data_IF_823078280061
#
_entry.id   IF_823078280061
#
_cell.length_a   1.000
_cell.length_b   1.000
_cell.length_c   1.000
_cell.angle_alpha   90.00
_cell.angle_beta   90.00
_cell.angle_gamma   90.00
#
_symmetry.space_group_name_H-M   'P 1'
#
loop_
_entity.id
_entity.type
_entity.pdbx_description
1 polymer ?
#
# COMPACT_ATOMS: atom_id res chain seq x y z
N UNK A 1 -27.20 -13.74 -16.93
CA UNK A 1 -26.60 -14.26 -15.46
C UNK A 1 -26.41 -13.55 -14.48
N UNK A 2 -26.67 -13.69 -13.36
CA UNK A 2 -26.38 -12.84 -12.35
C UNK A 2 -25.38 -13.01 -11.68
N UNK A 3 -24.50 -11.85 -11.35
CA UNK A 3 -23.40 -11.63 -10.72
C UNK A 3 -23.33 -10.55 -9.40
N UNK A 4 -22.85 -10.71 -8.47
CA UNK A 4 -22.35 -9.59 -7.63
C UNK A 4 -21.18 -9.01 -7.48
N UNK A 5 -21.51 -8.00 -7.84
CA UNK A 5 -19.91 -7.31 -7.85
C UNK A 5 -19.41 -6.62 -6.36
N UNK A 6 -18.42 -6.68 -5.82
CA UNK A 6 -18.13 -6.23 -4.69
C UNK A 6 -17.20 -5.33 -4.80
N UNK A 7 -17.20 -4.36 -3.86
CA UNK A 7 -15.82 -2.95 -4.37
C UNK A 7 -15.43 -2.88 -2.77
N UNK A 8 -14.27 -2.59 -2.44
CA UNK A 8 -14.23 -2.43 -0.97
C UNK A 8 -13.31 -1.05 -0.83
N UNK A 9 -12.64 -0.35 -2.06
CA UNK A 9 -11.79 0.42 -2.50
C UNK A 9 -10.45 0.20 -1.74
N UNK A 10 -9.92 -1.15 -2.40
CA UNK A 10 -8.88 -1.25 -2.25
C UNK A 10 -8.13 -2.22 -3.72
N UNK A 11 -6.66 -1.85 -3.74
CA UNK A 11 -5.78 -2.40 -4.72
C UNK A 11 -5.58 -3.79 -4.91
N UNK A 12 -5.17 -4.40 -6.21
CA UNK A 12 -4.88 -5.84 -6.05
C UNK A 12 -4.10 -6.38 -5.14
N UNK A 13 -3.13 -5.67 -3.94
CA UNK A 13 -2.31 -6.56 -3.12
C UNK A 13 -3.22 -6.31 -1.60
N UNK A 14 -4.48 -5.50 -1.77
CA UNK A 14 -5.18 -5.56 -0.40
C UNK A 14 -4.90 -4.21 -0.22
N UNK A 15 -3.88 -3.01 -0.42
CA UNK A 15 -4.22 -1.98 0.55
C UNK A 15 -5.26 -1.02 0.50
N UNK A 16 -5.75 -0.32 0.93
CA UNK A 16 -6.79 0.80 1.16
C UNK A 16 -6.32 1.95 0.33
N UNK A 17 -6.69 2.30 -0.71
CA UNK A 17 -6.46 3.01 -1.78
C UNK A 17 -7.60 4.56 -1.95
N UNK A 18 -8.98 4.26 -1.55
CA UNK A 18 -10.31 4.99 -1.18
C UNK A 18 -10.79 5.11 0.03
N UNK A 19 -11.08 6.30 0.55
CA UNK A 19 -11.94 6.25 1.93
C UNK A 19 -13.31 5.52 1.74
N UNK A 20 -13.08 4.34 1.62
CA UNK A 20 -14.81 4.28 1.44
C UNK A 20 -15.61 3.95 2.78
N UNK A 21 -16.67 4.17 2.92
CA UNK A 21 -17.07 4.02 4.49
C UNK A 21 -17.78 2.64 4.53
N UNK A 22 -18.27 2.53 3.99
CA UNK A 22 -18.88 1.00 3.57
C UNK A 22 -18.63 0.04 2.10
N UNK A 23 -18.09 -1.12 2.57
CA UNK A 23 -18.35 -2.00 0.77
C UNK A 23 -19.55 -2.00 0.09
N UNK A 24 -18.83 -1.68 -0.91
CA UNK A 24 -20.17 -1.40 -2.32
C UNK A 24 -20.59 -2.76 -2.99
N UNK A 25 -21.59 -3.21 -2.98
CA UNK A 25 -22.27 -4.80 -3.17
C UNK A 25 -23.38 -3.94 -4.33
N UNK A 26 -23.25 -4.45 -5.33
CA UNK A 26 -24.31 -4.38 -6.81
C UNK A 26 -24.15 -5.68 -7.69
N UNK A 27 -25.72 -5.56 -7.01
CA UNK A 27 -26.20 -6.97 -7.92
C UNK A 27 -26.63 -6.82 -9.39
N UNK A 28 -26.11 -7.54 -10.94
CA UNK A 28 -26.07 -7.09 -12.10
C UNK A 28 -26.67 -8.04 -12.97
N UNK A 29 -27.66 -8.17 -13.18
CA UNK A 29 -28.08 -8.94 -14.97
C UNK A 29 -27.15 -9.07 -16.24
N UNK A 30 -26.25 -9.61 -16.36
CA UNK A 30 -25.80 -9.70 -17.11
C UNK A 30 -25.95 -10.50 -18.47
N UNK A 31 -26.23 -9.83 -19.96
CA UNK A 31 -26.99 -10.66 -21.16
C UNK A 31 -26.44 -11.58 -21.81
N UNK A 32 -26.49 -12.95 -21.86
CA UNK A 32 -25.96 -13.84 -22.61
C UNK A 32 -25.20 -13.18 -23.94
N UNK A 33 -25.62 -12.00 -24.77
CA UNK A 33 -24.98 -10.71 -25.49
C UNK A 33 -23.37 -10.55 -25.22
N UNK A 34 -23.23 -10.48 -24.01
CA UNK A 34 -21.97 -9.92 -23.41
C UNK A 34 -20.99 -10.73 -22.94
N UNK A 35 -21.43 -12.32 -23.59
CA UNK A 35 -20.36 -13.21 -22.92
C UNK A 35 -19.26 -13.08 -24.32
N UNK A 36 -18.85 -12.58 -25.53
CA UNK A 36 -18.36 -12.47 -26.12
C UNK A 36 -17.82 -11.09 -25.91
N UNK A 37 -17.82 -10.29 -25.41
CA UNK A 37 -17.54 -8.79 -24.83
C UNK A 37 -16.35 -8.92 -24.13
N UNK A 38 -15.39 -7.94 -24.24
CA UNK A 38 -14.28 -7.43 -22.79
C UNK A 38 -15.18 -7.51 -21.71
N UNK A 39 -14.38 -7.58 -20.31
CA UNK A 39 -14.59 -7.39 -19.07
C UNK A 39 -14.35 -6.01 -18.94
N UNK A 40 -13.43 -5.17 -19.45
CA UNK A 40 -13.95 -3.95 -19.87
C UNK A 40 -15.06 -3.03 -19.50
N UNK A 41 -16.12 -4.04 -20.62
CA UNK A 41 -17.61 -3.46 -20.45
C UNK A 41 -18.54 -3.63 -19.09
N UNK A 42 -17.84 -4.62 -18.51
CA UNK A 42 -18.49 -4.92 -17.02
C UNK A 42 -18.25 -4.14 -15.60
N UNK A 43 -16.51 -3.36 -15.71
CA UNK A 43 -15.62 -2.32 -14.98
C UNK A 43 -16.46 -0.91 -15.45
N UNK A 44 -17.14 -0.53 -16.76
CA UNK A 44 -17.64 0.53 -17.17
C UNK A 44 -19.15 0.48 -16.43
N UNK A 45 -20.16 -0.63 -16.59
CA UNK A 45 -20.99 -0.74 -16.19
C UNK A 45 -20.74 -0.47 -14.44
N UNK A 46 -20.09 -1.25 -13.66
CA UNK A 46 -19.79 -0.99 -12.09
C UNK A 46 -19.82 0.83 -12.02
N UNK A 47 -18.60 0.92 -12.71
CA UNK A 47 -18.05 2.68 -12.55
C UNK A 47 -19.66 3.07 -12.70
N UNK A 48 -20.12 3.09 -13.62
CA UNK A 48 -21.74 3.91 -13.96
C UNK A 48 -22.66 4.21 -12.74
N UNK A 49 -22.72 2.85 -12.11
CA UNK A 49 -23.61 1.96 -11.20
C UNK A 49 -23.23 2.98 -9.87
N UNK A 50 -21.74 2.55 -9.46
CA UNK A 50 -21.18 2.85 -8.04
C UNK A 50 -21.41 4.47 -8.80
N UNK A 51 -20.82 5.49 -9.42
CA UNK A 51 -21.23 6.72 -9.82
C UNK A 51 -22.88 7.44 -9.10
N UNK A 52 -23.95 6.50 -9.75
CA UNK A 52 -25.46 6.75 -9.48
C UNK A 52 -25.60 6.57 -7.66
N UNK A 53 -25.19 6.10 -7.07
CA UNK A 53 -24.90 5.86 -5.44
C UNK A 53 -24.40 6.79 -4.71
N UNK A 54 -24.06 7.74 -5.29
CA UNK A 54 -23.61 8.79 -4.61
C UNK A 54 -21.81 9.01 -3.69
N UNK A 55 -21.40 8.43 -4.78
CA UNK A 55 -20.04 7.93 -4.35
C UNK A 55 -19.54 9.15 -4.31
N UNK A 56 -18.16 9.23 -3.47
CA UNK A 56 -17.28 10.05 -3.14
C UNK A 56 -16.34 10.55 -4.10
N UNK A 57 -15.96 9.56 -5.18
CA UNK A 57 -14.87 9.80 -5.50
C UNK A 57 -15.03 9.37 -7.50
N UNK A 58 -14.82 9.67 -8.04
CA UNK A 58 -14.85 9.21 -9.45
C UNK A 58 -13.83 8.32 -10.02
N UNK A 59 -14.66 6.97 -10.37
CA UNK A 59 -13.69 6.11 -10.73
C UNK A 59 -13.34 6.05 -12.21
N UNK A 60 -12.51 5.62 -12.70
CA UNK A 60 -12.20 5.27 -14.24
C UNK A 60 -12.01 3.40 -14.35
N UNK A 61 -12.66 2.89 -15.25
CA UNK A 61 -12.61 1.50 -15.49
C UNK A 61 -11.71 1.16 -16.06
N UNK A 62 -10.49 2.18 -16.41
CA UNK A 62 -9.00 1.85 -17.26
C UNK A 62 -8.09 1.60 -15.72
N UNK A 63 -8.33 2.05 -14.76
CA UNK A 63 -7.51 2.16 -13.07
C UNK A 63 -8.44 0.41 -12.39
N UNK A 64 -9.59 0.31 -13.16
CA UNK A 64 -9.93 -1.36 -12.09
C UNK A 64 -10.26 -2.49 -12.86
N UNK A 65 -9.72 -3.35 -11.87
CA UNK A 65 -9.21 -5.02 -11.80
C UNK A 65 -10.50 -5.46 -11.76
N UNK A 66 -11.22 -6.87 -12.51
CA UNK A 66 -11.88 -7.70 -11.50
C UNK A 66 -11.08 -8.80 -10.95
N UNK A 67 -11.37 -9.30 -10.20
CA UNK A 67 -11.18 -10.50 -9.41
C UNK A 67 -12.26 -11.11 -9.22
N UNK A 68 -11.66 -12.72 -9.37
CA UNK A 68 -12.79 -13.84 -9.78
C UNK A 68 -12.21 -15.19 -9.23
N UNK A 69 -13.05 -16.05 -8.15
CA UNK A 69 -12.21 -17.09 -7.66
C UNK A 69 -10.52 -17.24 -7.38
N UNK A 70 -9.95 -15.64 -6.96
CA UNK A 70 -8.79 -15.23 -6.82
C UNK A 70 -7.90 -15.44 -7.90
N UNK A 71 -8.43 -15.29 -8.81
CA UNK A 71 -7.59 -15.18 -10.14
C UNK A 71 -8.45 -13.37 -10.91
N UNK A 72 -7.09 -12.59 -11.07
CA UNK A 72 -7.17 -11.40 -11.66
C UNK A 72 -7.64 -11.88 -13.42
N UNK A 73 -8.44 -11.03 -13.57
CA UNK A 73 -8.88 -10.83 -15.04
C UNK A 73 -8.82 -9.62 -15.78
N UNK A 74 -7.81 -9.56 -17.00
CA UNK A 74 -7.46 -8.95 -17.69
C UNK A 74 -8.67 -7.48 -18.47
N UNK A 75 -8.37 -6.96 -18.55
CA UNK A 75 -9.92 -5.77 -19.28
C UNK A 75 -10.24 -6.49 -20.28
N UNK A 76 -9.54 -6.57 -21.18
CA UNK A 76 -9.48 -7.66 -22.45
C UNK A 76 -9.92 -9.06 -22.60
N UNK A 77 -10.17 -9.39 -21.36
CA UNK A 77 -10.54 -10.83 -21.44
C UNK A 77 -12.20 -10.71 -21.36
N UNK A 78 -12.34 -12.02 -22.35
CA UNK A 78 -14.01 -11.96 -22.28
C UNK A 78 -14.54 -12.51 -20.60
N UNK A 79 -16.05 -12.11 -20.92
CA UNK A 79 -16.54 -11.93 -19.59
C UNK A 79 -17.34 -13.62 -19.51
N UNK A 80 -17.45 -14.21 -20.25
CA UNK A 80 -18.00 -15.76 -20.84
C UNK A 80 -17.07 -16.81 -20.51
N UNK A 81 -15.60 -16.38 -20.36
CA UNK A 81 -14.45 -17.29 -20.32
C UNK A 81 -14.41 -17.45 -18.31
N UNK A 82 -14.76 -16.30 -18.08
CA UNK A 82 -13.90 -16.51 -16.82
C UNK A 82 -15.34 -16.47 -15.60
N UNK A 83 -16.16 -15.86 -15.89
CA UNK A 83 -17.75 -15.42 -15.39
C UNK A 83 -18.62 -16.39 -15.21
N UNK A 84 -19.34 -16.95 -13.99
CA UNK A 84 -20.73 -17.89 -14.29
C UNK A 84 -21.56 -17.68 -13.40
N UNK A 85 -22.73 -17.89 -13.52
CA UNK A 85 -23.95 -17.72 -12.82
C UNK A 85 -23.74 -17.64 -11.39
N UNK A 86 -23.83 -16.64 -10.47
CA UNK A 86 -24.10 -16.14 -9.22
C UNK A 86 -22.52 -16.36 -8.39
N UNK A 87 -21.37 -15.53 -8.93
CA UNK A 87 -20.25 -15.37 -8.94
C UNK A 87 -20.04 -14.11 -8.38
N UNK A 88 -19.04 -14.01 -7.38
CA UNK A 88 -18.40 -12.65 -6.88
C UNK A 88 -17.58 -12.42 -7.16
N UNK A 89 -18.16 -11.14 -7.71
CA UNK A 89 -16.30 -10.54 -8.73
C UNK A 89 -16.04 -9.19 -7.70
N UNK A 90 -14.77 -9.53 -7.01
CA UNK A 90 -14.31 -8.31 -6.81
C UNK A 90 -13.47 -7.33 -7.64
N UNK A 91 -13.83 -5.98 -7.64
CA UNK A 91 -13.95 -4.89 -7.94
C UNK A 91 -12.08 -4.23 -7.38
N UNK A 92 -11.22 -4.14 -7.93
CA UNK A 92 -9.89 -3.82 -7.31
C UNK A 92 -9.38 -2.84 -7.83
N UNK A 93 -8.80 -1.75 -7.73
CA UNK A 93 -7.92 -0.85 -8.18
C UNK A 93 -6.67 -1.71 -8.97
N UNK A 94 -6.27 -1.51 -9.91
CA UNK A 94 -4.78 -1.67 -10.65
C UNK A 94 -3.51 -1.45 -9.56
N UNK A 95 -2.68 -2.38 -9.95
CA UNK A 95 -1.36 -1.43 -9.39
C UNK A 95 -1.32 -0.04 -10.02
N UNK A 96 -1.24 0.99 -9.14
CA UNK A 96 -0.77 2.28 -10.21
C UNK A 96 0.58 1.92 -10.66
N UNK A 97 0.63 2.02 -11.88
CA UNK A 97 1.96 2.14 -12.48
C UNK A 97 2.01 3.05 -12.80
N UNK A 98 2.62 4.12 -12.07
CA UNK A 98 3.12 5.75 -12.33
C UNK A 98 3.86 5.38 -13.41
N UNK A 99 3.27 4.91 -14.39
CA UNK A 99 3.88 5.83 -15.80
C UNK A 99 3.79 7.48 -15.75
N UNK A 100 4.87 8.41 -14.90
CA UNK A 100 5.04 9.55 -15.11
C UNK A 100 5.48 9.60 -16.88
N UNK A 101 4.68 9.93 -17.70
CA UNK A 101 4.90 10.11 -19.02
C UNK A 101 5.99 11.28 -18.84
N UNK A 102 6.78 11.82 -17.87
CA UNK A 102 7.39 12.19 -18.27
C UNK A 102 8.76 11.87 -16.84
N UNK A 103 9.47 11.37 -16.70
CA UNK A 103 10.52 10.84 -15.82
C UNK A 103 11.17 12.10 -15.06
N UNK A 104 11.17 13.72 -15.56
CA UNK A 104 11.49 14.96 -14.63
C UNK A 104 10.66 15.05 -13.50
N UNK A 105 9.21 14.41 -13.41
CA UNK A 105 8.81 15.12 -12.01
C UNK A 105 8.25 13.98 -10.43
N UNK A 106 9.55 13.08 -11.29
CA UNK A 106 9.56 11.88 -10.09
C UNK A 106 10.49 12.35 -9.09
N UNK A 107 10.08 12.31 -7.89
CA UNK A 107 11.02 12.74 -6.85
C UNK A 107 11.31 11.01 -5.51
N UNK A 108 12.52 10.92 -5.34
CA UNK A 108 12.75 9.50 -4.29
C UNK A 108 11.89 9.76 -2.83
N UNK A 109 11.22 9.22 -2.45
CA UNK A 109 10.79 9.13 -1.34
C UNK A 109 12.25 8.85 -0.12
N UNK A 110 12.61 10.02 0.84
CA UNK A 110 13.33 9.67 2.06
C UNK A 110 13.06 9.02 3.25
N UNK A 111 11.55 8.99 3.80
CA UNK A 111 11.03 8.10 4.58
C UNK A 111 11.57 6.37 5.06
N UNK A 112 11.86 6.11 5.94
CA UNK A 112 12.56 4.87 6.20
C UNK A 112 11.07 4.19 5.53
N UNK A 113 11.79 2.76 5.14
CA UNK A 113 10.93 1.45 5.03
C UNK A 113 10.06 2.13 3.62
N UNK A 114 9.74 3.40 2.86
CA UNK A 114 9.21 3.74 1.86
C UNK A 114 9.74 3.53 0.27
N UNK A 115 10.88 4.35 0.64
CA UNK A 115 11.90 4.42 -0.59
C UNK A 115 11.35 4.35 -2.17
N UNK A 116 9.79 4.60 -2.20
CA UNK A 116 9.53 4.96 -3.31
C UNK A 116 9.61 6.12 -4.15
N UNK A 117 9.49 6.01 -5.45
CA UNK A 117 9.34 7.05 -6.08
C UNK A 117 8.08 8.09 -6.67
N UNK A 118 7.79 9.35 -6.46
CA UNK A 118 6.47 10.10 -5.90
C UNK A 118 6.50 10.94 -6.92
N UNK A 119 5.07 11.35 -7.27
CA UNK A 119 4.98 13.17 -7.79
C UNK A 119 3.93 13.83 -6.74
N UNK A 120 4.43 14.84 -6.48
CA UNK A 120 3.81 15.93 -5.49
C UNK A 120 2.36 16.24 -5.88
N UNK A 121 2.13 15.91 -6.74
CA UNK A 121 0.64 16.35 -7.40
C UNK A 121 -0.44 15.49 -7.24
N UNK A 122 0.40 14.08 -6.49
CA UNK A 122 -0.63 12.83 -6.24
C UNK A 122 0.17 12.58 -4.51
N UNK A 123 0.98 13.62 -4.21
CA UNK A 123 1.25 13.25 -2.47
C UNK A 123 0.32 14.17 -1.64
N UNK A 124 -0.75 13.01 -0.96
CA UNK A 124 -1.46 13.32 -0.02
C UNK A 124 -1.44 12.46 1.00
N UNK A 125 -2.08 12.87 2.41
CA UNK A 125 -1.41 12.25 3.82
C UNK A 125 -1.69 10.48 4.01
N UNK A 126 -2.16 10.21 3.18
CA UNK A 126 -2.13 8.19 2.84
C UNK A 126 -1.56 8.03 1.48
N UNK A 127 -0.60 8.50 1.14
CA UNK A 127 0.24 8.47 0.08
C UNK A 127 1.27 7.15 0.19
N UNK A 128 2.24 7.75 1.67
CA UNK A 128 3.41 6.95 2.17
C UNK A 128 3.37 6.11 3.14
N UNK A 129 3.54 5.04 3.17
CA UNK A 129 3.69 4.10 4.41
C UNK A 129 5.34 3.59 4.63
N UNK A 130 5.42 4.30 5.93
CA UNK A 130 6.95 4.44 6.40
C UNK A 130 7.09 4.13 8.20
N UNK A 131 8.25 3.95 8.60
CA UNK A 131 8.90 4.14 9.58
C UNK A 131 9.28 5.44 10.03
N UNK A 132 9.05 6.16 11.40
CA UNK A 132 9.19 7.26 11.88
C UNK A 132 10.75 7.33 12.27
N UNK A 133 11.32 6.12 12.96
CA UNK A 133 12.19 5.62 13.58
C UNK A 133 13.11 5.22 12.30
N UNK A 134 14.93 5.81 12.44
CA UNK A 134 15.73 5.20 12.01
C UNK A 134 15.99 3.43 12.47
N UNK A 135 16.69 2.42 11.36
CA UNK A 135 17.12 1.19 12.13
C UNK A 135 17.62 1.04 12.98
N UNK A 136 17.62 0.26 13.97
CA UNK A 136 18.52 0.33 15.00
C UNK A 136 19.08 -1.60 15.14
N UNK A 137 20.56 -2.06 15.31
CA UNK A 137 20.82 -3.17 15.00
C UNK A 137 21.87 -3.02 16.39
N UNK A 138 21.31 -4.20 17.30
CA UNK A 138 22.58 -4.38 18.32
C UNK A 138 22.52 -5.85 18.75
N UNK A 139 24.13 -6.22 18.40
CA UNK A 139 24.08 -7.69 18.26
C UNK A 139 23.65 -8.60 17.08
N UNK A 140 22.74 -9.46 17.16
CA UNK A 140 21.68 -10.19 16.14
C UNK A 140 20.63 -9.09 15.88
N UNK A 141 20.54 -8.83 16.54
CA UNK A 141 18.96 -8.20 17.00
C UNK A 141 18.77 -6.39 15.96
N UNK A 142 17.38 -6.59 14.86
CA UNK A 142 17.41 -5.45 14.28
C UNK A 142 15.87 -4.98 14.73
N UNK A 143 15.81 -4.03 14.36
CA UNK A 143 14.30 -3.11 14.40
C UNK A 143 14.05 -1.72 14.13
N UNK A 144 13.34 -1.10 14.28
CA UNK A 144 13.17 0.34 13.73
C UNK A 144 12.76 0.76 15.22
N UNK A 145 13.39 2.06 15.41
CA UNK A 145 13.22 2.89 16.69
C UNK A 145 12.13 2.96 16.75
N UNK A 146 10.89 2.86 16.18
CA UNK A 146 8.99 3.64 15.88
C UNK A 146 8.56 2.39 16.57
N UNK A 147 9.09 0.84 16.79
CA UNK A 147 9.06 -0.62 16.37
C UNK A 147 9.46 -1.24 17.25
N UNK A 148 9.81 -1.06 18.22
CA UNK A 148 11.09 -1.79 19.42
C UNK A 148 10.37 -3.09 19.54
N UNK A 149 8.76 -3.34 19.59
CA UNK A 149 8.40 -4.89 19.52
C UNK A 149 8.53 -5.69 18.57
N UNK A 150 9.15 -5.56 17.00
CA UNK A 150 9.03 -5.71 16.20
C UNK A 150 10.87 -5.94 15.99
N UNK A 151 11.18 -7.08 16.83
CA UNK A 151 12.63 -7.48 16.30
C UNK A 151 12.78 -8.78 15.37
N UNK A 152 13.85 -8.09 14.66
CA UNK A 152 14.26 -9.32 13.73
C UNK A 152 15.86 -10.07 13.86
N UNK A 153 15.91 -11.08 13.48
CA UNK A 153 17.37 -11.63 13.64
C UNK A 153 17.84 -12.05 12.47
N UNK A 154 17.52 -11.52 11.05
CA UNK A 154 18.04 -11.87 10.29
C UNK A 154 17.87 -10.54 9.21
N UNK A 155 18.37 -10.28 8.33
CA UNK A 155 18.30 -8.87 7.11
C UNK A 155 16.58 -8.99 6.47
N UNK A 156 16.07 -10.24 5.69
CA UNK A 156 15.41 -10.64 5.36
C UNK A 156 14.20 -10.28 6.11
N UNK A 157 13.62 -10.74 7.37
CA UNK A 157 12.64 -10.30 8.16
C UNK A 157 12.56 -9.14 8.60
N UNK A 158 13.87 -8.26 8.75
CA UNK A 158 14.11 -6.78 9.20
C UNK A 158 13.41 -6.15 7.58
N UNK A 159 13.69 -6.57 6.75
CA UNK A 159 13.42 -5.54 5.78
C UNK A 159 11.82 -5.86 5.75
N UNK A 160 11.05 -6.98 6.27
CA UNK A 160 9.73 -7.30 5.85
C UNK A 160 9.06 -6.74 7.40
N UNK A 161 9.45 -5.78 8.01
CA UNK A 161 8.94 -5.00 9.02
C UNK A 161 7.96 -4.41 8.63
N UNK A 162 6.57 -4.29 9.18
CA UNK A 162 5.44 -3.59 8.45
C UNK A 162 5.33 -2.34 9.21
N UNK A 163 5.62 -1.32 8.15
CA UNK A 163 5.10 0.66 8.40
C UNK A 163 4.59 0.73 9.51
N UNK A 164 4.74 1.74 10.19
CA UNK A 164 4.16 1.63 11.68
C UNK A 164 2.96 3.22 10.95
N UNK A 165 3.66 4.22 10.48
CA UNK A 165 2.86 5.44 9.77
C UNK A 165 2.39 5.53 8.73
N UNK A 166 1.47 6.46 8.73
CA UNK A 166 1.10 6.76 7.16
C UNK A 166 1.13 8.25 7.22
N UNK A 167 0.85 8.87 6.17
CA UNK A 167 1.40 10.28 5.60
C UNK A 167 2.00 11.07 4.28
N UNK A 168 1.85 11.67 3.98
CA UNK A 168 3.05 12.46 2.94
C UNK A 168 4.15 11.86 2.62
N UNK A 169 4.61 11.73 0.63
CA UNK A 169 5.93 11.69 0.61
C UNK A 169 6.91 13.01 1.29
N UNK A 170 8.34 12.31 1.62
CA UNK A 170 8.87 13.48 1.48
C UNK A 170 10.00 13.39 0.89
N UNK A 171 10.90 15.07 0.39
CA UNK A 171 12.41 14.36 0.13
C UNK A 171 13.32 14.64 0.95
N UNK A 172 12.87 14.97 2.28
CA UNK A 172 13.66 15.44 3.19
C UNK A 172 14.21 14.42 4.17
N UNK A 173 15.48 13.94 3.91
CA UNK A 173 16.10 13.13 4.73
C UNK A 173 16.37 13.61 6.41
N UNK A 174 15.80 13.17 7.64
CA UNK A 174 15.32 13.33 9.06
C UNK A 174 17.12 12.59 9.12
N UNK A 175 18.17 13.00 9.29
CA UNK A 175 19.02 12.32 9.53
C UNK A 175 18.87 12.12 11.19
N UNK A 176 19.05 11.09 11.31
CA UNK A 176 19.23 10.52 12.44
C UNK A 176 20.43 10.90 13.34
N UNK A 177 20.55 11.35 14.30
CA UNK A 177 22.04 11.62 15.77
C UNK A 177 21.38 10.55 16.66
N UNK A 178 22.67 9.56 16.73
CA UNK A 178 23.11 8.79 17.99
C UNK A 178 22.91 10.32 19.07
N UNK A 179 22.65 10.25 19.93
CA UNK A 179 22.60 11.01 21.12
C UNK A 179 24.39 10.94 21.84
N UNK A 180 25.04 11.30 22.07
CA UNK A 180 26.54 11.34 22.15
C UNK A 180 26.71 11.29 23.38
N UNK A 181 26.89 10.34 24.37
CA UNK A 181 27.30 9.91 25.20
C UNK A 181 28.40 11.54 25.50
N UNK A 182 27.52 12.20 26.41
CA UNK A 182 28.79 13.04 27.75
C UNK A 182 29.54 12.76 28.12
N UNK A 183 31.21 12.43 27.70
CA UNK A 183 32.49 12.00 28.06
C UNK A 183 32.37 12.76 29.00
N UNK A 184 32.18 12.35 30.38
CA UNK A 184 32.93 13.20 31.57
C UNK A 184 34.54 12.50 31.87
N UNK A 185 35.25 13.91 31.78
CA UNK A 185 36.87 13.48 32.16
C UNK A 185 36.42 12.90 34.14
N UNK A 186 35.61 12.46 34.46
CA UNK A 186 35.67 12.25 35.83
C UNK A 186 36.37 11.17 36.07
N UNK A 187 37.46 11.14 36.81
CA UNK A 187 38.59 10.01 37.58
C UNK A 187 37.53 8.92 38.47
N UNK A 188 38.07 8.08 37.84
CA UNK A 188 37.50 6.54 39.03
C UNK A 188 37.45 6.77 40.39
N UNK A 189 36.81 6.14 41.01
CA UNK A 189 36.39 6.36 42.23
C UNK A 189 37.17 5.11 43.02
N UNK A 190 38.06 5.57 44.47
CA UNK A 190 38.95 4.70 44.83
C UNK A 190 38.12 3.72 45.15
N UNK A 191 36.96 3.08 45.38
CA UNK A 191 36.65 1.71 45.47
C UNK A 191 36.51 1.22 43.64
N UNK A 192 35.88 2.15 42.40
CA UNK A 192 35.91 1.38 41.34
C UNK A 192 37.31 1.24 40.95
N UNK A 193 38.59 1.72 41.01
CA UNK A 193 39.71 1.19 40.93
C UNK A 193 40.10 -0.48 41.71
N UNK A 194 39.78 -0.10 43.07
CA UNK A 194 39.50 -1.45 43.86
C UNK A 194 39.06 -2.40 43.01
N UNK A 195 37.87 -2.77 42.51
CA UNK A 195 36.93 -3.24 41.69
C UNK A 195 37.41 -3.88 40.55
N UNK A 196 38.95 -3.02 40.00
CA UNK A 196 39.11 -3.51 38.96
C UNK A 196 40.67 -4.14 39.22
N UNK A 197 40.96 -4.13 40.05
CA UNK A 197 42.61 -4.38 40.30
C UNK A 197 42.39 -5.71 41.63
#
# INVERSE_FOLDING_TARGET
MKLYLIYEGKDIFGNKVCNLKNRCDIEVDIPNSWLDDECEKLLNLFVQEYTSMDSQEQLDASSLQAKCGGILIKNEERIGTHFHEHFNIYILHKEVKFISRDPKDQKLCAHYGCRKNFNEKYNHDLACHYHLGGPIFHGIEMFWRCCIDKVAYDWESFQHITTCQIGKHSTIYKRFEFPKEIITNQPLTQAQHQAIS
#
